data_IF_718299640818
#
_entry.id   IF_718299640818
#
_cell.length_a   1.000
_cell.length_b   1.000
_cell.length_c   1.000
_cell.angle_alpha   90.00
_cell.angle_beta   90.00
_cell.angle_gamma   90.00
#
_symmetry.space_group_name_H-M   'P 1'
#
loop_
_entity.id
_entity.type
_entity.pdbx_description
1 polymer ?
#
# COMPACT_ATOMS: atom_id res chain seq x y z
N UNK A 1 -9.20 -6.99 -1.71
CA UNK A 1 -8.02 -7.24 -1.03
C UNK A 1 -7.80 -6.22 0.07
N UNK A 2 -7.66 -7.06 1.13
CA UNK A 2 -8.06 -5.87 2.41
C UNK A 2 -6.47 -5.12 2.43
N UNK A 3 -6.43 -3.40 2.99
CA UNK A 3 -5.82 -3.25 2.87
C UNK A 3 -5.61 -1.95 3.82
N UNK A 4 -4.19 -1.99 4.61
CA UNK A 4 -4.41 -0.95 5.75
C UNK A 4 -3.35 0.44 5.32
N UNK A 5 -3.96 1.39 6.50
CA UNK A 5 -3.04 2.43 5.99
C UNK A 5 -2.34 3.19 7.22
N UNK A 6 -1.44 3.79 6.67
CA UNK A 6 -1.30 5.34 7.38
C UNK A 6 -1.72 6.84 6.90
N UNK A 7 -2.05 7.50 8.42
CA UNK A 7 -2.25 8.81 8.08
C UNK A 7 -1.77 9.60 9.55
N UNK A 8 -0.53 10.41 9.09
CA UNK A 8 -0.56 11.57 9.98
C UNK A 8 -1.87 12.62 10.46
N UNK A 9 -2.45 13.06 11.42
CA UNK A 9 -3.05 13.88 11.96
C UNK A 9 -2.96 15.18 11.68
N UNK A 10 -1.32 15.73 10.35
CA UNK A 10 -1.27 17.45 10.90
C UNK A 10 -2.25 18.04 9.45
N UNK A 11 -3.14 17.09 8.76
CA UNK A 11 -4.26 18.52 7.60
C UNK A 11 -5.52 17.84 7.88
N UNK A 12 -5.65 17.52 9.65
CA UNK A 12 -7.35 17.74 10.12
C UNK A 12 -7.45 19.07 10.84
N UNK A 13 -7.02 20.00 10.52
CA UNK A 13 -7.76 21.02 10.60
C UNK A 13 -9.01 22.04 10.41
N UNK A 14 -10.08 21.31 9.72
CA UNK A 14 -11.51 21.36 9.96
C UNK A 14 -12.21 19.93 10.05
N UNK A 15 -12.75 19.74 11.53
CA UNK A 15 -13.45 18.41 12.41
C UNK A 15 -14.83 19.12 11.00
N UNK A 16 -15.11 18.08 10.30
CA UNK A 16 -16.95 17.45 10.18
C UNK A 16 -16.56 16.14 9.52
N UNK A 17 -16.58 15.09 9.64
CA UNK A 17 -16.98 13.60 9.19
C UNK A 17 -16.67 13.32 7.89
N UNK A 18 -15.26 13.02 8.12
CA UNK A 18 -14.81 12.62 6.44
C UNK A 18 -13.58 11.25 6.88
N UNK A 19 -13.81 10.54 6.75
CA UNK A 19 -12.60 9.23 7.52
C UNK A 19 -12.79 8.54 6.03
N UNK A 20 -13.29 8.79 4.90
CA UNK A 20 -13.15 7.80 3.35
C UNK A 20 -12.39 8.37 3.02
N UNK A 21 -11.83 7.20 2.90
CA UNK A 21 -10.32 7.48 1.49
C UNK A 21 -9.81 6.54 1.39
N UNK A 22 -9.91 5.96 -0.24
CA UNK A 22 -8.77 5.55 -1.52
C UNK A 22 -7.64 6.04 -1.48
N UNK A 23 -6.85 4.43 -2.09
CA UNK A 23 -5.42 4.53 -2.32
C UNK A 23 -5.34 4.01 -3.56
N UNK A 24 -4.67 4.75 -4.41
CA UNK A 24 -4.12 4.52 -5.76
C UNK A 24 -2.44 4.20 -5.68
N UNK A 25 -2.47 2.78 -5.73
CA UNK A 25 -0.70 2.57 -5.47
C UNK A 25 0.03 2.90 -6.31
N UNK A 26 1.27 3.15 -5.50
CA UNK A 26 2.62 2.77 -6.60
C UNK A 26 3.27 1.92 -5.70
N UNK A 27 3.59 0.54 -5.57
CA UNK A 27 3.94 -0.40 -4.91
C UNK A 27 5.63 -0.42 -4.49
N UNK A 28 6.00 -0.49 -3.49
CA UNK A 28 7.73 -0.58 -2.64
C UNK A 28 7.19 -1.36 -1.80
N UNK A 29 7.47 -2.79 -2.03
CA UNK A 29 7.92 -3.64 -1.47
C UNK A 29 9.53 -3.71 -0.59
N UNK A 30 9.02 -3.58 0.76
CA UNK A 30 10.25 -4.15 1.77
C UNK A 30 10.71 -5.08 1.26
N UNK A 31 11.75 -5.70 1.61
CA UNK A 31 12.28 -7.00 1.79
C UNK A 31 13.03 -6.78 3.25
N UNK A 32 12.99 -7.40 3.97
CA UNK A 32 13.55 -7.30 5.34
C UNK A 32 14.80 -8.71 4.75
N UNK A 33 16.05 -8.19 5.75
CA UNK A 33 16.46 -9.43 5.37
C UNK A 33 16.92 -9.67 7.01
N UNK A 34 16.82 -11.45 7.03
CA UNK A 34 17.39 -12.08 8.39
C UNK A 34 19.04 -12.00 8.28
N UNK A 35 19.30 -11.03 9.00
CA UNK A 35 20.76 -10.98 10.11
C UNK A 35 20.76 -9.66 10.85
N UNK A 36 20.13 -9.75 12.16
CA UNK A 36 19.97 -9.14 13.23
C UNK A 36 19.54 -7.97 12.88
N UNK A 37 18.75 -6.86 13.95
CA UNK A 37 18.37 -5.48 13.99
C UNK A 37 19.54 -4.84 13.81
N UNK A 38 20.09 -4.82 13.08
CA UNK A 38 20.73 -2.96 12.54
C UNK A 38 20.52 -2.58 11.92
N UNK A 39 19.95 -0.98 13.18
CA UNK A 39 19.80 0.30 12.80
C UNK A 39 20.81 1.24 11.28
N UNK A 40 21.07 -0.06 10.87
CA UNK A 40 22.42 0.61 9.62
C UNK A 40 21.45 1.34 8.27
N UNK A 41 20.76 1.28 8.22
CA UNK A 41 19.54 1.58 6.49
C UNK A 41 19.14 3.26 6.95
N UNK A 42 19.52 4.02 7.67
CA UNK A 42 18.89 5.12 8.14
C UNK A 42 20.24 5.88 7.26
N UNK A 43 21.27 5.89 7.38
CA UNK A 43 22.74 6.76 7.58
C UNK A 43 23.06 6.78 6.09
N UNK A 44 22.52 6.29 5.10
CA UNK A 44 22.85 7.04 3.32
C UNK A 44 21.43 7.47 2.97
N UNK A 45 21.47 8.91 2.88
CA UNK A 45 20.98 9.75 2.01
C UNK A 45 20.05 9.12 1.39
N UNK A 46 18.77 8.98 1.62
CA UNK A 46 17.41 8.65 0.75
C UNK A 46 17.05 9.74 -0.09
N UNK A 47 17.98 11.34 0.17
CA UNK A 47 17.55 12.45 -0.29
C UNK A 47 17.90 12.82 -1.75
N UNK A 48 18.53 11.58 -2.60
CA UNK A 48 18.87 11.60 -4.02
C UNK A 48 18.27 10.64 -4.84
N UNK A 49 17.52 10.28 -5.90
CA UNK A 49 16.68 9.12 -6.05
C UNK A 49 15.01 8.99 -5.98
N UNK A 50 14.09 9.74 -6.15
CA UNK A 50 13.31 9.21 -7.22
C UNK A 50 13.60 9.12 -8.43
N UNK A 51 13.85 7.65 -8.93
CA UNK A 51 12.91 7.06 -9.01
C UNK A 51 12.65 5.32 -8.59
N UNK A 52 11.77 4.47 -8.89
CA UNK A 52 11.56 3.27 -8.79
C UNK A 52 13.17 2.23 -9.38
N UNK A 53 13.13 1.96 -8.61
CA UNK A 53 14.08 0.53 -9.13
C UNK A 53 14.78 -0.33 -8.04
N UNK A 54 14.95 -0.23 -6.74
CA UNK A 54 15.45 -0.78 -6.02
C UNK A 54 15.55 -2.12 -5.34
N UNK A 55 13.34 -2.24 -5.46
CA UNK A 55 12.74 -3.02 -4.55
C UNK A 55 12.09 -4.24 -5.62
N UNK A 56 12.56 -5.12 -5.18
CA UNK A 56 12.46 -6.86 -5.70
C UNK A 56 11.59 -7.41 -5.06
N UNK A 57 10.85 -8.25 -5.18
CA UNK A 57 9.91 -9.91 -4.71
C UNK A 57 11.33 -10.81 -4.55
N UNK A 58 12.07 -10.98 -3.23
CA UNK A 58 12.30 -12.30 -2.61
C UNK A 58 11.15 -13.33 -2.98
N UNK A 59 11.88 -14.07 -3.33
CA UNK A 59 11.60 -15.42 -3.74
C UNK A 59 12.56 -17.07 -3.45
N UNK A 60 12.20 -17.98 -2.81
CA UNK A 60 12.91 -19.33 -3.04
C UNK A 60 12.64 -19.92 -4.30
N UNK A 61 13.45 -20.40 -5.11
CA UNK A 61 13.36 -21.24 -6.25
C UNK A 61 14.03 -22.45 -6.08
N UNK A 62 13.65 -23.63 -5.74
CA UNK A 62 15.04 -24.86 -5.27
C UNK A 62 15.58 -24.48 -4.26
N UNK A 63 14.74 -24.10 -3.35
CA UNK A 63 15.91 -23.51 -2.15
C UNK A 63 17.06 -22.69 -2.26
N UNK A 64 17.14 -21.58 -3.72
CA UNK A 64 17.98 -20.74 -4.24
C UNK A 64 17.29 -19.22 -3.66
N UNK A 65 17.79 -17.88 -2.73
CA UNK A 65 17.07 -17.56 -3.08
C UNK A 65 17.09 -16.98 -4.34
N UNK A 66 15.96 -15.94 -4.88
CA UNK A 66 16.21 -14.82 -6.01
C UNK A 66 14.90 -14.23 -6.01
N UNK A 67 15.66 -12.60 -6.25
CA UNK A 67 14.76 -11.39 -6.29
C UNK A 67 14.59 -11.18 -7.78
N UNK A 68 13.17 -10.66 -7.90
CA UNK A 68 12.77 -10.26 -9.07
C UNK A 68 12.24 -8.62 -9.04
N UNK A 69 12.80 -7.87 -9.67
CA UNK A 69 12.62 -6.54 -10.10
C UNK A 69 10.75 -6.39 -9.56
N UNK A 70 9.83 -5.17 -9.35
CA UNK A 70 8.41 -4.74 -9.11
C UNK A 70 8.19 -3.80 -9.81
N UNK A 71 7.43 -3.66 -10.85
CA UNK A 71 6.95 -2.60 -11.76
C UNK A 71 5.69 -2.30 -12.21
N UNK A 72 5.35 -0.85 -11.66
CA UNK A 72 4.42 -0.46 -11.55
C UNK A 72 4.12 0.47 -12.78
N UNK A 73 2.67 0.45 -13.66
CA UNK A 73 1.97 1.05 -14.74
C UNK A 73 2.31 2.35 -14.13
N UNK A 74 3.11 3.67 -14.01
CA UNK A 74 2.71 4.77 -13.38
C UNK A 74 1.60 5.93 -14.70
N UNK A 75 1.93 5.56 -15.86
CA UNK A 75 0.91 5.87 -16.83
C UNK A 75 -0.95 5.58 -16.28
N UNK A 76 -1.25 4.13 -15.98
CA UNK A 76 -2.11 3.87 -15.42
C UNK A 76 -2.74 4.35 -14.31
N UNK A 77 -1.81 4.52 -13.37
CA UNK A 77 -1.89 5.05 -12.24
C UNK A 77 -2.32 6.78 -11.91
N UNK A 78 -1.24 7.52 -12.85
CA UNK A 78 -2.01 8.66 -12.92
C UNK A 78 -3.03 8.89 -13.99
N UNK A 79 -3.85 8.69 -14.71
CA UNK A 79 -4.64 8.33 -15.46
C UNK A 79 -5.92 8.33 -14.63
N UNK A 80 -6.02 7.03 -13.53
CA UNK A 80 -6.57 6.95 -11.86
C UNK A 80 -7.12 8.07 -11.32
N UNK A 81 -5.57 8.37 -11.10
CA UNK A 81 -5.79 9.36 -10.46
C UNK A 81 -6.41 10.87 -10.91
N UNK A 82 -6.16 10.77 -11.91
CA UNK A 82 -7.16 12.24 -12.86
C UNK A 82 -8.27 11.90 -13.28
N UNK A 83 -9.12 10.55 -13.34
CA UNK A 83 -9.92 9.74 -12.93
C UNK A 83 -10.87 10.41 -11.74
N UNK A 84 -9.95 10.01 -10.59
CA UNK A 84 -11.16 10.41 -9.12
C UNK A 84 -11.27 11.75 -8.93
N UNK A 85 -10.76 12.48 -9.75
CA UNK A 85 -10.72 14.22 -9.47
C UNK A 85 -11.80 14.31 -10.29
N UNK A 86 -11.87 13.75 -11.54
CA UNK A 86 -13.29 14.36 -11.48
C UNK A 86 -14.64 13.53 -11.68
N UNK A 87 -14.61 12.42 -10.62
CA UNK A 87 -15.67 11.72 -9.84
C UNK A 87 -16.17 12.91 -8.71
N UNK A 88 -17.24 12.66 -8.52
CA UNK A 88 -17.90 13.52 -7.40
C UNK A 88 -17.49 12.17 -6.42
N UNK A 89 -16.64 11.55 -5.61
CA UNK A 89 -16.23 10.19 -5.04
C UNK A 89 -16.37 10.46 -3.63
N UNK A 90 -17.49 9.68 -3.25
CA UNK A 90 -17.17 9.48 -1.35
C UNK A 90 -16.21 9.30 -0.68
N UNK A 91 -14.86 9.68 -1.20
CA UNK A 91 -13.75 9.12 -0.67
C UNK A 91 -12.01 10.10 -1.27
N UNK A 92 -12.19 10.03 -0.89
CA UNK A 92 -10.26 10.66 -1.26
C UNK A 92 -9.17 9.79 -1.89
N UNK A 93 -8.91 10.35 -2.91
CA UNK A 93 -7.50 9.51 -3.77
C UNK A 93 -6.38 9.76 -3.59
N UNK A 94 -4.98 9.00 -2.89
CA UNK A 94 -3.97 9.51 -2.99
C UNK A 94 -3.09 8.68 -3.55
N UNK A 95 -1.63 9.27 -4.23
CA UNK A 95 -0.82 8.28 -4.52
C UNK A 95 0.37 7.93 -3.71
N UNK A 96 0.77 6.72 -3.35
CA UNK A 96 1.95 6.54 -2.48
C UNK A 96 2.67 4.67 -2.82
N UNK A 97 3.65 4.91 -1.61
CA UNK A 97 4.18 3.82 -1.47
C UNK A 97 3.49 2.79 -0.76
N UNK A 98 3.26 0.99 -1.09
CA UNK A 98 3.03 0.11 -0.92
C UNK A 98 3.71 -1.12 0.15
N UNK A 99 3.94 -1.30 1.66
CA UNK A 99 4.63 -2.52 1.68
C UNK A 99 3.46 -3.65 1.75
N UNK A 100 4.73 -4.66 1.04
CA UNK A 100 3.97 -5.96 0.89
C UNK A 100 4.73 -6.95 2.26
N UNK A 101 3.68 -7.19 3.44
CA UNK A 101 3.93 -8.71 3.78
C UNK A 101 4.07 -9.46 3.74
N UNK A 102 4.64 -10.86 4.27
CA UNK A 102 4.39 -12.04 4.57
C UNK A 102 3.46 -12.55 5.60
N UNK A 103 3.24 -11.79 6.70
CA UNK A 103 2.56 -12.04 8.09
C UNK A 103 1.31 -10.79 7.91
N UNK A 104 0.49 -10.81 8.44
CA UNK A 104 -0.77 -9.93 9.09
C UNK A 104 -0.71 -9.11 10.24
N UNK A 105 0.64 -9.99 10.58
CA UNK A 105 0.66 -9.55 12.46
C UNK A 105 2.18 -8.78 12.81
N UNK A 106 2.82 -9.87 12.90
CA UNK A 106 4.49 -9.14 13.33
C UNK A 106 4.97 -9.14 12.17
N UNK A 107 4.88 -8.70 10.93
CA UNK A 107 5.55 -7.95 9.56
C UNK A 107 4.66 -6.38 9.30
N UNK A 108 3.84 -6.75 9.66
CA UNK A 108 2.78 -5.53 10.00
C UNK A 108 3.07 -4.81 11.09
N UNK A 109 3.86 -4.95 11.98
CA UNK A 109 3.86 -4.28 13.16
C UNK A 109 3.05 -4.07 14.36
N UNK A 110 2.10 -5.50 14.23
CA UNK A 110 1.01 -5.28 14.81
C UNK A 110 0.98 -5.83 16.28
N UNK A 111 0.28 -5.09 17.46
CA UNK A 111 0.45 -5.66 18.60
C UNK A 111 -0.63 -6.43 19.53
N UNK A 112 -1.49 -6.83 18.49
CA UNK A 112 -2.48 -7.80 18.60
C UNK A 112 -2.73 -9.23 18.43
N UNK A 113 -1.28 -9.63 17.76
CA UNK A 113 -1.32 -10.80 17.58
C UNK A 113 -0.89 -11.73 18.83
N UNK A 114 -1.23 -13.40 18.20
CA UNK A 114 -0.94 -13.96 19.33
C UNK A 114 0.48 -14.21 19.39
N UNK A 115 2.08 -13.58 18.97
CA UNK A 115 3.20 -13.19 19.06
C UNK A 115 3.19 -11.88 18.78
N UNK A 116 3.73 -11.43 19.82
CA UNK A 116 4.14 -10.07 19.71
C UNK A 116 5.87 -9.73 20.29
N UNK A 117 6.85 -9.66 19.74
CA UNK A 117 8.20 -9.35 19.89
C UNK A 117 8.70 -7.85 20.29
N UNK A 118 8.33 -6.79 20.08
CA UNK A 118 8.46 -5.59 20.10
C UNK A 118 7.31 -4.63 20.73
N UNK A 119 7.72 -3.42 21.20
CA UNK A 119 7.03 -2.65 21.71
C UNK A 119 5.89 -1.73 21.27
N UNK A 120 5.06 -1.13 21.66
CA UNK A 120 4.36 0.26 20.79
C UNK A 120 5.04 1.74 20.25
N UNK A 121 6.39 1.98 21.07
CA UNK A 121 7.53 2.62 20.48
C UNK A 121 8.11 2.34 19.07
N UNK A 122 8.79 1.22 19.24
CA UNK A 122 9.35 0.28 18.19
C UNK A 122 8.53 0.25 16.56
N UNK A 123 7.28 0.01 17.18
CA UNK A 123 5.95 -0.26 16.17
C UNK A 123 5.68 1.52 15.60
N UNK A 124 5.63 2.51 16.31
CA UNK A 124 5.17 3.50 15.97
C UNK A 124 6.87 4.03 15.33
N UNK A 125 7.70 3.59 15.58
CA UNK A 125 9.32 4.17 15.04
C UNK A 125 9.03 3.59 13.83
N UNK A 126 8.94 2.60 13.52
CA UNK A 126 9.06 1.70 12.28
C UNK A 126 7.61 2.30 11.42
N UNK A 127 6.81 2.82 11.53
CA UNK A 127 5.47 3.07 10.91
C UNK A 127 5.58 4.44 10.62
N UNK A 128 6.34 5.44 11.30
CA UNK A 128 6.54 6.79 11.04
C UNK A 128 7.91 7.11 10.33
N UNK A 129 8.73 6.10 10.65
CA UNK A 129 9.75 5.91 9.25
C UNK A 129 9.81 5.64 8.13
N UNK A 130 8.19 4.52 7.71
CA UNK A 130 7.65 4.31 6.62
C UNK A 130 6.56 5.43 5.95
N UNK A 131 6.00 6.01 6.35
CA UNK A 131 5.32 7.41 6.17
C UNK A 131 6.16 8.29 5.27
N UNK A 132 7.24 8.75 6.50
CA UNK A 132 8.11 9.77 5.72
C UNK A 132 9.17 9.35 4.48
N UNK A 133 9.27 8.03 4.15
CA UNK A 133 9.20 7.60 2.88
C UNK A 133 8.65 7.38 1.99
N UNK A 134 7.29 7.95 1.95
CA UNK A 134 6.31 7.75 1.22
C UNK A 134 5.38 6.81 1.25
N UNK A 135 5.73 5.81 2.10
CA UNK A 135 4.45 4.89 2.86
C UNK A 135 3.17 5.27 2.67
N UNK A 136 2.00 4.96 2.18
CA UNK A 136 0.65 5.15 2.81
C UNK A 136 0.15 4.05 2.90
N UNK A 137 0.07 2.47 2.51
CA UNK A 137 -0.72 1.53 3.08
C UNK A 137 0.14 0.21 2.93
N UNK A 138 -0.17 -0.55 4.03
CA UNK A 138 0.03 -2.11 4.03
C UNK A 138 -0.96 -3.52 3.75
N UNK A 139 -0.50 -3.91 2.38
CA UNK A 139 -1.04 -5.25 1.97
C UNK A 139 -0.20 -6.61 2.20
N UNK A 140 -0.34 -7.73 1.18
CA UNK A 140 0.59 -8.72 1.76
C UNK A 140 0.59 -9.44 -0.09
N UNK A 141 0.23 -8.88 -0.96
CA UNK A 141 0.40 -9.65 -2.52
C UNK A 141 0.70 -8.45 -3.55
N UNK A 142 1.42 -7.52 -3.07
CA UNK A 142 1.47 -6.25 -4.22
C UNK A 142 2.95 -6.35 -5.08
N UNK A 143 4.08 -7.35 -4.68
CA UNK A 143 5.45 -7.51 -4.72
C UNK A 143 5.08 -8.59 -5.52
N UNK A 144 4.24 -9.79 -5.22
CA UNK A 144 3.93 -10.52 -6.20
C UNK A 144 3.58 -10.51 -7.52
N UNK A 145 2.25 -9.65 -7.78
CA UNK A 145 1.60 -9.62 -8.25
C UNK A 145 2.87 -8.56 -9.23
N UNK A 146 3.27 -7.02 -8.88
CA UNK A 146 3.99 -6.14 -9.97
C UNK A 146 5.28 -6.75 -10.13
N UNK A 147 6.22 -8.03 -9.48
CA UNK A 147 7.59 -8.71 -10.34
C UNK A 147 6.84 -9.73 -11.04
N UNK A 148 5.58 -10.31 -11.15
CA UNK A 148 5.36 -11.16 -11.94
C UNK A 148 5.00 -10.93 -12.75
N UNK A 149 4.12 -9.75 -12.96
CA UNK A 149 3.78 -8.97 -14.46
C UNK A 149 4.80 -8.32 -15.54
N UNK A 150 5.88 -7.89 -14.48
CA UNK A 150 7.22 -7.49 -14.81
C UNK A 150 7.84 -8.72 -15.55
N UNK A 151 8.01 -9.57 -15.31
CA UNK A 151 9.12 -10.85 -15.64
C UNK A 151 7.90 -10.93 -17.28
N UNK A 152 6.55 -10.69 -17.20
CA UNK A 152 5.85 -11.70 -18.65
C UNK A 152 5.65 -11.05 -19.35
N UNK A 153 6.20 -9.52 -19.39
CA UNK A 153 5.19 -8.53 -20.34
C UNK A 153 4.14 -8.09 -19.85
N UNK A 154 3.59 -7.87 -19.27
CA UNK A 154 2.46 -7.68 -18.26
C UNK A 154 2.60 -6.44 -17.95
N UNK A 155 1.51 -5.17 -18.23
CA UNK A 155 1.43 -4.13 -16.97
C UNK A 155 0.94 -4.26 -15.65
N UNK A 156 1.05 -3.94 -14.59
CA UNK A 156 0.40 -4.13 -13.45
C UNK A 156 0.34 -2.70 -12.82
N UNK A 157 -1.11 -2.40 -12.10
CA UNK A 157 -1.04 -1.38 -10.83
C UNK A 157 -1.76 -2.21 -9.95
N UNK A 158 -1.72 -1.41 -8.25
CA UNK A 158 -2.32 -1.66 -7.13
C UNK A 158 -3.19 -0.36 -7.08
N UNK A 159 -4.69 -0.86 -6.76
CA UNK A 159 -5.37 -0.29 -6.37
C UNK A 159 -6.71 -0.48 -4.97
N UNK A 160 -6.05 0.00 -4.03
CA UNK A 160 -6.42 -0.07 -3.00
C UNK A 160 -7.17 0.33 -1.42
N UNK A 161 -7.65 0.23 -0.72
CA UNK A 161 -8.64 1.12 0.26
C UNK A 161 -8.42 0.31 2.02
N UNK A 162 -7.89 1.86 2.60
CA UNK A 162 -7.86 1.37 4.42
C UNK A 162 -9.21 1.22 4.71
N UNK A 163 -9.08 0.14 5.82
CA UNK A 163 -10.31 0.11 6.60
C UNK A 163 -9.62 0.40 7.78
N UNK A 164 -8.41 1.05 8.50
CA UNK A 164 -7.52 1.22 9.70
C UNK A 164 -6.29 2.10 9.20
N UNK A 165 -6.34 2.90 10.68
CA UNK A 165 -5.02 4.40 10.44
C UNK A 165 -4.42 3.22 11.41
N UNK A 166 -3.01 2.66 10.85
CA UNK A 166 -2.37 1.97 11.66
C UNK A 166 -1.45 3.03 12.79
N UNK A 167 -1.30 4.15 12.57
CA UNK A 167 -0.48 4.90 13.64
C UNK A 167 -1.61 5.00 14.52
N UNK A 168 -2.62 5.18 14.22
CA UNK A 168 -3.62 5.24 15.96
C UNK A 168 -3.90 4.06 16.11
N UNK A 169 -4.67 2.87 15.57
CA UNK A 169 -4.93 1.71 15.78
C UNK A 169 -4.79 0.44 14.85
N UNK A 170 -4.48 -0.71 15.55
CA UNK A 170 -4.25 -2.26 14.98
C UNK A 170 -5.63 -2.41 14.51
N UNK A 171 -6.61 -2.76 15.27
CA UNK A 171 -8.07 -3.57 15.35
C UNK A 171 -8.93 -2.31 14.57
N UNK A 172 -9.40 -3.43 13.17
CA UNK A 172 -10.44 -2.95 12.16
C UNK A 172 -11.75 -2.50 12.83
N UNK A 173 -12.11 -1.10 13.59
CA UNK A 173 -13.47 -0.76 14.49
C UNK A 173 -14.47 -0.59 13.46
N UNK A 174 -14.21 -0.52 12.17
CA UNK A 174 -15.62 0.19 11.63
C UNK A 174 -16.69 -0.53 11.29
N UNK A 175 -17.92 0.02 11.32
CA UNK A 175 -19.19 -0.70 10.94
C UNK A 175 -19.05 -1.97 9.69
N UNK A 176 -19.74 -2.94 10.01
CA UNK A 176 -19.28 -4.37 8.74
C UNK A 176 -20.40 -3.27 7.59
N UNK A 177 -21.39 -2.58 8.17
CA UNK A 177 -21.87 -1.83 6.82
C UNK A 177 -20.99 -0.75 5.77
N UNK A 178 -20.01 -0.33 6.75
CA UNK A 178 -19.03 0.83 6.63
C UNK A 178 -17.73 0.01 5.49
N UNK A 179 -17.46 -1.16 6.38
CA UNK A 179 -16.28 -1.92 5.37
C UNK A 179 -16.30 -2.52 4.24
N UNK A 180 -18.07 -3.43 4.26
CA UNK A 180 -18.76 -3.47 2.74
C UNK A 180 -18.60 -2.52 1.80
N UNK A 181 -19.08 -1.01 1.95
CA UNK A 181 -18.74 -0.02 1.35
C UNK A 181 -17.40 0.39 0.86
N UNK A 182 -16.16 0.36 1.82
CA UNK A 182 -14.85 0.67 1.41
C UNK A 182 -14.94 -0.24 0.57
N UNK A 183 -14.71 -1.81 0.85
CA UNK A 183 -14.42 -2.65 -0.09
C UNK A 183 -14.59 -2.39 -1.73
N UNK A 184 -15.68 -2.03 -2.12
CA UNK A 184 -16.66 -1.89 -3.27
C UNK A 184 -15.50 -0.92 -4.08
N UNK A 185 -14.82 0.16 -3.65
CA UNK A 185 -14.44 1.33 -3.81
C UNK A 185 -13.51 1.18 -4.65
N UNK A 186 -12.03 0.78 -4.63
CA UNK A 186 -11.36 -0.12 -5.74
C UNK A 186 -11.80 -0.54 -7.04
N UNK A 187 -13.15 -1.27 -6.78
CA UNK A 187 -13.85 -1.79 -7.53
C UNK A 187 -14.20 -0.65 -8.64
N UNK A 188 -15.05 0.22 -7.96
CA UNK A 188 -16.13 1.40 -8.46
C UNK A 188 -14.76 2.19 -9.41
N UNK A 189 -13.83 2.65 -8.89
CA UNK A 189 -12.56 3.58 -9.35
C UNK A 189 -12.32 2.96 -11.09
N UNK A 190 -11.87 1.33 -10.96
CA UNK A 190 -11.36 0.96 -11.71
C UNK A 190 -12.24 0.10 -12.96
N UNK A 191 -13.74 0.01 -12.84
CA UNK A 191 -14.54 0.27 -13.38
C UNK A 191 -14.82 1.31 -14.57
N UNK A 192 -14.80 2.33 -13.09
CA UNK A 192 -14.75 3.98 -14.13
C UNK A 192 -13.81 3.92 -15.17
N UNK A 193 -12.50 3.70 -14.91
CA UNK A 193 -11.54 3.49 -15.65
C UNK A 193 -11.41 2.66 -16.93
N UNK A 194 -12.15 1.35 -16.65
CA UNK A 194 -12.35 0.19 -17.85
C UNK A 194 -13.57 0.95 -18.67
N UNK A 195 -14.95 1.31 -17.99
CA UNK A 195 -15.50 2.02 -19.18
C UNK A 195 -15.05 2.75 -19.88
N UNK A 196 -13.97 3.82 -20.17
CA UNK A 196 -13.61 4.72 -20.79
C UNK A 196 -12.34 4.54 -21.41
N UNK A 197 -11.56 3.54 -21.35
CA UNK A 197 -10.47 2.72 -22.06
C UNK A 197 -11.27 2.04 -22.60
N UNK A 198 -12.31 1.30 -22.78
CA UNK A 198 -12.74 0.42 -23.86
C UNK A 198 -12.65 -1.19 -23.48
N UNK A 199 -12.54 -1.54 -21.99
CA UNK A 199 -12.40 -2.50 -21.24
C UNK A 199 -13.62 -3.00 -21.19
N UNK A 200 -15.01 -2.61 -21.20
CA UNK A 200 -16.00 -3.02 -21.42
C UNK A 200 -17.08 -2.40 -22.75
N UNK A 201 -17.59 -2.90 -23.23
CA UNK A 201 -18.55 -2.75 -24.29
C UNK A 201 -19.97 -2.72 -23.84
N UNK A 202 -19.75 -0.96 -23.66
CA UNK A 202 -21.74 -0.72 -22.51
C UNK A 202 -22.48 -0.89 -23.88
N UNK A 203 -23.62 -1.72 -23.45
CA UNK A 203 -24.70 -2.15 -24.17
C UNK A 203 -26.13 -1.12 -23.77
#
# INVERSE_FOLDING_TARGET
MVVQLFQSVSQLQHRTRDDRCCYLDVVVGLAYRDETVELYWLKQSFLKVLPCQTVGRRTCILGKPVRRQTKVDLNAVNELKKLSENLSSQCSVVVGGTITANDFYEEQGRLDGAICSFSQEEKLAYLKSAYDHGIRNLEMEGTAITSHCNSTGHRAILVCVAVVNRLENDQVTISADDFKLFEQLPGKLVGEYLKRNSGLIAR
#
